data_IF_048797532105
#
_entry.id   IF_048797532105
#
_cell.length_a   1.000
_cell.length_b   1.000
_cell.length_c   1.000
_cell.angle_alpha   90.00
_cell.angle_beta   90.00
_cell.angle_gamma   90.00
#
_symmetry.space_group_name_H-M   'P 1'
#
loop_
_entity.id
_entity.type
_entity.pdbx_description
1 polymer ?
#
# COMPACT_ATOMS: atom_id res chain seq x y z
N UNK A 1 -21.54 -11.13 0.17
CA UNK A 1 -20.40 -10.57 0.31
C UNK A 1 -20.47 -12.14 1.12
N UNK A 2 -18.93 -12.59 1.03
CA UNK A 2 -18.74 -13.99 1.94
C UNK A 2 -17.93 -13.17 3.14
N UNK A 3 -18.00 -13.52 4.32
CA UNK A 3 -17.38 -14.14 5.37
C UNK A 3 -16.38 -13.17 5.89
N UNK A 4 -15.22 -13.80 4.92
CA UNK A 4 -13.82 -13.00 4.43
C UNK A 4 -13.65 -11.81 3.96
N UNK A 5 -14.54 -11.71 3.25
CA UNK A 5 -14.87 -10.23 2.15
C UNK A 5 -14.76 -8.88 3.40
N UNK A 6 -16.01 -9.46 4.34
CA UNK A 6 -16.55 -8.38 5.07
C UNK A 6 -15.37 -8.37 6.50
N UNK A 7 -14.24 -9.09 6.80
CA UNK A 7 -13.13 -8.73 7.76
C UNK A 7 -12.33 -8.33 6.92
N UNK A 8 -11.79 -8.32 5.41
CA UNK A 8 -11.06 -7.57 4.67
C UNK A 8 -11.10 -5.74 4.35
N UNK A 9 -12.71 -5.78 4.75
CA UNK A 9 -13.19 -4.82 4.38
C UNK A 9 -12.99 -3.78 5.64
N UNK A 10 -12.99 -4.62 6.69
CA UNK A 10 -12.80 -3.55 8.25
C UNK A 10 -11.76 -2.81 8.65
N UNK A 11 -10.58 -4.30 7.59
CA UNK A 11 -9.25 -3.82 7.82
C UNK A 11 -9.08 -2.53 6.87
N UNK A 12 -9.45 -2.78 5.64
CA UNK A 12 -9.24 -1.67 4.85
C UNK A 12 -9.83 0.15 5.63
N UNK A 13 -10.95 -0.54 6.55
CA UNK A 13 -11.68 1.08 6.32
C UNK A 13 -10.71 1.32 7.96
N UNK A 14 -10.36 0.72 8.49
CA UNK A 14 -9.45 0.87 9.40
C UNK A 14 -8.07 0.19 9.41
N UNK A 15 -6.93 0.68 8.26
CA UNK A 15 -5.79 0.00 8.24
C UNK A 15 -4.39 0.12 9.59
N UNK A 16 -5.34 1.03 10.48
CA UNK A 16 -4.27 1.13 11.94
C UNK A 16 -4.54 0.02 13.23
N UNK A 17 -5.94 -0.35 13.13
CA UNK A 17 -6.84 -0.96 13.95
C UNK A 17 -5.95 -2.40 13.84
N UNK A 18 -5.62 -2.34 14.98
CA UNK A 18 -4.71 -3.97 15.03
C UNK A 18 -5.63 -4.88 15.20
N UNK A 19 -7.24 -4.42 15.69
CA UNK A 19 -8.02 -5.57 16.64
C UNK A 19 -8.98 -6.59 15.47
N UNK A 20 -9.00 -5.47 14.33
CA UNK A 20 -9.99 -6.24 12.60
C UNK A 20 -8.73 -7.22 12.28
N UNK A 21 -7.43 -7.27 12.65
CA UNK A 21 -6.85 -7.75 12.26
C UNK A 21 -6.34 -9.03 12.67
N UNK A 22 -6.39 -8.99 13.85
CA UNK A 22 -6.12 -9.96 14.60
C UNK A 22 -7.72 -11.34 14.68
N UNK A 23 -8.78 -10.50 15.03
CA UNK A 23 -9.59 -11.17 14.48
C UNK A 23 -9.84 -12.01 13.34
N UNK A 24 -9.38 -10.99 12.29
CA UNK A 24 -8.79 -12.50 11.13
C UNK A 24 -8.23 -13.29 10.78
N UNK A 25 -7.40 -13.22 11.68
CA UNK A 25 -6.49 -14.33 11.91
C UNK A 25 -6.45 -15.30 12.79
N UNK A 26 -7.61 -14.98 14.25
CA UNK A 26 -8.46 -16.07 14.04
C UNK A 26 -8.82 -16.57 13.84
N UNK A 27 -9.83 -15.98 12.40
CA UNK A 27 -10.99 -16.32 11.83
C UNK A 27 -9.97 -17.55 10.61
N UNK A 28 -8.88 -16.61 10.21
CA UNK A 28 -8.25 -17.79 9.38
C UNK A 28 -7.74 -18.83 9.81
N UNK A 29 -7.04 -19.05 10.54
CA UNK A 29 -6.83 -20.63 11.62
C UNK A 29 -7.74 -21.23 12.14
N UNK A 30 -9.18 -20.64 11.89
CA UNK A 30 -10.36 -21.36 12.06
C UNK A 30 -10.88 -22.41 10.62
N UNK A 31 -10.57 -21.65 9.57
CA UNK A 31 -10.46 -22.03 8.21
C UNK A 31 -9.20 -22.58 8.12
N UNK A 32 -8.59 -23.29 8.74
CA UNK A 32 -6.87 -23.67 8.65
C UNK A 32 -5.93 -23.31 7.86
N UNK A 33 -5.82 -22.04 7.46
CA UNK A 33 -4.95 -21.17 7.26
C UNK A 33 -4.06 -20.83 8.54
N UNK A 34 -3.20 -21.85 9.15
CA UNK A 34 -2.42 -21.25 10.60
C UNK A 34 -1.70 -20.48 9.82
N UNK A 35 -0.63 -20.30 8.59
CA UNK A 35 0.27 -19.66 8.34
C UNK A 35 0.00 -18.32 7.87
N UNK A 36 -0.96 -17.81 7.16
CA UNK A 36 -1.43 -16.57 7.14
C UNK A 36 -1.82 -15.89 8.31
N UNK A 37 -2.56 -17.13 9.49
CA UNK A 37 -2.80 -16.25 10.81
C UNK A 37 -1.64 -16.26 11.61
N UNK A 38 -0.86 -17.16 11.45
CA UNK A 38 0.62 -16.84 12.08
C UNK A 38 1.58 -15.62 11.88
N UNK A 39 1.52 -15.01 10.37
CA UNK A 39 2.13 -14.31 9.89
C UNK A 39 1.70 -13.19 10.18
N UNK A 40 0.39 -12.46 9.92
CA UNK A 40 -0.60 -11.53 10.68
C UNK A 40 -0.36 -11.47 12.37
N UNK A 41 -0.63 -12.16 13.05
CA UNK A 41 -0.28 -12.03 14.11
C UNK A 41 1.39 -11.94 14.64
N UNK A 42 2.42 -12.37 14.05
CA UNK A 42 3.74 -11.86 14.21
C UNK A 42 4.00 -10.49 13.86
N UNK A 43 3.22 -10.04 12.69
CA UNK A 43 3.36 -8.48 12.22
C UNK A 43 3.22 -7.52 13.01
N UNK A 44 1.79 -7.89 13.93
CA UNK A 44 1.27 -6.79 14.61
C UNK A 44 1.93 -7.11 15.85
N UNK A 45 2.65 -7.92 16.53
CA UNK A 45 3.32 -8.17 17.56
C UNK A 45 4.51 -6.97 17.30
N UNK A 46 5.29 -7.70 16.41
CA UNK A 46 6.88 -6.56 15.71
C UNK A 46 6.41 -5.19 15.87
N UNK A 47 5.14 -4.55 15.53
CA UNK A 47 4.72 -3.13 15.09
C UNK A 47 4.99 -2.63 16.81
N UNK A 48 4.75 -3.49 17.89
CA UNK A 48 4.58 -3.21 19.02
C UNK A 48 5.99 -3.48 19.91
N UNK A 49 6.63 -4.08 19.26
CA UNK A 49 7.79 -4.51 20.36
C UNK A 49 8.78 -3.15 20.35
N UNK A 50 9.76 -2.71 21.24
CA UNK A 50 10.82 -1.79 21.68
C UNK A 50 11.59 -2.57 20.65
N UNK A 51 12.71 -1.36 20.93
CA UNK A 51 14.28 -2.63 20.24
C UNK A 51 14.97 -3.06 21.00
N UNK A 52 14.22 -3.38 22.77
CA UNK A 52 15.14 -3.99 23.80
C UNK A 52 14.47 -5.04 23.79
N UNK A 53 13.30 -5.19 23.47
CA UNK A 53 12.38 -6.20 23.86
C UNK A 53 13.21 -7.73 22.88
N UNK A 54 12.90 -8.77 23.75
CA UNK A 54 14.49 -9.69 24.01
C UNK A 54 13.40 -11.27 23.04
N UNK A 55 12.20 -11.13 22.86
CA UNK A 55 10.97 -11.82 21.64
C UNK A 55 11.47 -11.66 20.23
N UNK A 56 11.88 -10.01 20.11
CA UNK A 56 12.10 -9.71 18.42
C UNK A 56 12.92 -10.17 17.72
N UNK A 57 14.15 -11.02 18.00
CA UNK A 57 14.73 -12.10 17.51
C UNK A 57 14.13 -12.97 16.64
N UNK A 58 13.58 -13.40 17.73
CA UNK A 58 12.63 -14.69 16.98
C UNK A 58 11.20 -14.45 16.65
N UNK A 59 10.72 -13.69 16.84
CA UNK A 59 9.74 -12.79 15.71
C UNK A 59 10.11 -12.61 14.33
N UNK A 60 11.01 -11.93 14.69
CA UNK A 60 11.72 -11.81 13.16
C UNK A 60 12.16 -12.75 11.94
N UNK A 61 12.78 -13.86 13.18
CA UNK A 61 13.16 -14.89 12.13
C UNK A 61 11.99 -15.53 11.75
N UNK A 62 10.97 -15.65 12.29
CA UNK A 62 9.47 -16.63 12.02
C UNK A 62 8.90 -15.61 10.74
N UNK A 63 9.17 -14.64 11.60
CA UNK A 63 8.36 -13.70 9.75
C UNK A 63 8.97 -13.35 8.90
N UNK A 64 10.50 -13.90 8.61
CA UNK A 64 11.25 -14.30 7.61
C UNK A 64 11.12 -15.80 6.97
N UNK A 65 11.14 -16.58 7.94
CA UNK A 65 10.37 -18.01 7.44
C UNK A 65 9.50 -17.96 6.94
N UNK A 66 8.55 -17.52 7.51
CA UNK A 66 6.97 -17.44 6.54
C UNK A 66 6.71 -16.75 4.97
N UNK A 67 7.49 -15.38 5.52
CA UNK A 67 7.57 -14.67 4.50
C UNK A 67 8.36 -15.38 3.20
N UNK A 68 9.80 -15.75 3.40
CA UNK A 68 9.91 -16.64 2.29
C UNK A 68 9.17 -17.94 1.82
N UNK A 69 8.66 -18.80 2.35
CA UNK A 69 7.96 -19.69 2.13
C UNK A 69 6.70 -19.59 1.22
N UNK A 70 5.78 -18.47 1.79
CA UNK A 70 4.39 -18.35 1.50
C UNK A 70 4.34 -16.88 0.70
N UNK A 71 5.23 -16.34 0.46
CA UNK A 71 5.09 -14.79 -0.24
C UNK A 71 4.38 -14.97 -1.18
N UNK A 72 4.92 -15.74 -2.91
CA UNK A 72 4.09 -15.77 -3.25
C UNK A 72 2.34 -16.36 -3.68
N UNK A 73 1.77 -17.46 -2.59
CA UNK A 73 0.67 -17.33 -2.63
C UNK A 73 -0.06 -16.42 -1.73
N UNK A 74 0.59 -15.41 -0.58
CA UNK A 74 -0.11 -14.87 -0.40
C UNK A 74 -0.47 -13.34 -1.13
N UNK A 75 0.84 -13.09 -2.34
CA UNK A 75 0.72 -12.08 -3.20
C UNK A 75 -0.82 -12.38 -3.90
N UNK A 76 -0.66 -13.73 -4.23
CA UNK A 76 -1.83 -14.51 -5.31
C UNK A 76 -1.65 -13.47 -6.93
N UNK A 77 -2.76 -13.32 -7.04
CA UNK A 77 -2.97 -12.73 -8.65
C UNK A 77 -2.11 -11.47 -8.64
N UNK A 78 -1.35 -10.79 -7.90
CA UNK A 78 -0.52 -9.90 -7.75
C UNK A 78 1.13 -10.19 -7.55
N UNK A 79 1.28 -11.95 -7.67
CA UNK A 79 2.15 -12.29 -7.33
C UNK A 79 2.89 -11.95 -9.26
N UNK A 80 4.36 -11.22 -9.41
CA UNK A 80 4.80 -10.95 -10.69
C UNK A 80 4.49 -9.78 -11.60
N UNK A 81 3.47 -8.79 -11.01
CA UNK A 81 2.69 -7.68 -11.18
C UNK A 81 2.95 -6.75 -10.61
N UNK A 82 3.79 -6.75 -9.37
CA UNK A 82 4.45 -5.79 -8.30
C UNK A 82 5.58 -6.13 -8.39
N UNK A 83 6.60 -4.87 -7.87
CA UNK A 83 7.91 -5.39 -7.31
C UNK A 83 7.88 -4.73 -5.64
N UNK A 84 8.98 -5.52 -5.49
CA UNK A 84 9.54 -4.67 -3.97
C UNK A 84 7.82 -4.35 -2.83
N UNK A 85 7.37 -5.40 -2.75
CA UNK A 85 5.91 -5.68 -2.12
C UNK A 85 6.73 -5.86 -0.46
N UNK A 86 6.31 -4.98 0.32
CA UNK A 86 6.36 -4.63 1.44
C UNK A 86 5.12 -5.16 2.40
N UNK A 87 5.09 -6.09 3.52
CA UNK A 87 4.10 -5.55 4.52
C UNK A 87 4.12 -5.67 5.56
N UNK A 88 2.81 -4.98 6.48
CA UNK A 88 2.71 -4.13 7.51
C UNK A 88 1.47 -4.88 8.00
N UNK A 89 1.54 -5.19 9.46
CA UNK A 89 0.72 -5.90 10.50
C UNK A 89 -0.11 -7.17 9.12
N UNK A 90 0.58 -7.54 8.69
CA UNK A 90 0.12 -9.23 7.79
C UNK A 90 -0.31 -9.00 6.52
N UNK A 91 -0.17 -7.45 6.01
CA UNK A 91 -1.19 -7.13 4.76
C UNK A 91 -0.21 -6.20 3.90
N UNK A 92 -0.70 -6.71 2.57
CA UNK A 92 0.59 -5.90 1.49
C UNK A 92 0.01 -4.23 1.45
N UNK A 93 1.26 -3.28 2.44
CA UNK A 93 1.08 -2.18 2.40
C UNK A 93 2.12 -0.97 1.08
N UNK A 94 3.12 -1.49 1.01
CA UNK A 94 3.26 -1.05 0.08
C UNK A 94 3.82 -1.70 -1.37
N UNK A 95 3.87 -1.42 -2.51
CA UNK A 95 4.63 -1.98 -3.67
C UNK A 95 4.66 -0.87 -4.84
N UNK A 96 5.95 -0.88 -5.80
CA UNK A 96 6.47 -0.36 -7.17
C UNK A 96 5.91 -1.32 -7.93
N UNK A 97 4.91 -0.49 -9.01
CA UNK A 97 4.22 -1.41 -10.18
C UNK A 97 4.06 0.21 -11.04
N UNK A 98 4.09 -0.62 -12.47
CA UNK A 98 4.26 0.32 -13.53
C UNK A 98 2.30 0.69 -13.53
N UNK A 99 2.08 2.30 -13.82
CA UNK A 99 1.34 2.75 -13.71
C UNK A 99 -0.40 2.05 -14.49
N UNK A 100 0.21 2.01 -15.42
CA UNK A 100 -0.87 1.57 -16.07
C UNK A 100 -1.42 -0.03 -16.03
N UNK A 101 -0.13 -0.72 -15.48
CA UNK A 101 -0.52 -2.03 -14.81
C UNK A 101 -1.33 -1.82 -13.49
N UNK A 102 -1.07 -1.14 -12.87
CA UNK A 102 -1.95 -0.48 -11.41
C UNK A 102 -3.25 -0.11 -11.75
N UNK A 103 -3.44 0.29 -12.97
CA UNK A 103 -4.80 1.14 -13.44
C UNK A 103 -5.82 -0.09 -14.27
N UNK A 104 -4.79 -1.17 -14.50
CA UNK A 104 -5.61 -2.30 -14.94
C UNK A 104 -5.66 -3.24 -13.77
N UNK A 105 -5.45 -3.05 -12.68
CA UNK A 105 -5.57 -3.98 -11.88
C UNK A 105 -6.15 -3.76 -10.39
N UNK A 106 -6.93 -2.19 -10.34
CA UNK A 106 -7.42 -1.84 -9.34
C UNK A 106 -8.15 -2.35 -8.46
N UNK A 107 -9.00 -3.71 -9.30
CA UNK A 107 -9.87 -4.66 -8.38
C UNK A 107 -8.85 -5.44 -7.69
N UNK A 108 -7.81 -5.47 -7.77
CA UNK A 108 -7.05 -6.18 -6.80
C UNK A 108 -6.28 -6.02 -5.62
N UNK A 109 -6.43 -3.92 -5.77
CA UNK A 109 -5.98 -3.30 -4.65
C UNK A 109 -7.30 -3.10 -3.98
N UNK A 110 -8.47 -3.31 -4.00
CA UNK A 110 -9.48 -3.22 -3.52
C UNK A 110 -10.10 -3.46 -1.65
N UNK A 111 -9.21 -4.74 -1.95
CA UNK A 111 -9.59 -5.59 -0.33
C UNK A 111 -8.08 -5.56 0.26
N UNK A 112 -7.22 -5.12 -0.21
CA UNK A 112 -5.77 -4.57 0.64
C UNK A 112 -5.89 -3.23 1.10
N UNK A 113 -5.18 -2.97 2.36
CA UNK A 113 -5.07 -1.65 3.41
C UNK A 113 -3.53 -1.49 2.34
N UNK A 114 -3.49 -1.13 1.28
CA UNK A 114 -2.58 -0.84 0.65
C UNK A 114 -2.40 0.85 1.16
N UNK A 115 -0.99 1.59 1.38
CA UNK A 115 -1.11 2.67 2.04
C UNK A 115 0.02 4.03 1.48
N UNK A 116 0.97 2.89 0.46
CA UNK A 116 1.68 3.81 -0.51
C UNK A 116 2.02 2.83 -1.38
N UNK A 117 2.29 3.28 -3.05
CA UNK A 117 2.45 3.09 -4.01
C UNK A 117 3.92 3.82 -4.60
N UNK A 118 4.92 3.34 -5.29
CA UNK A 118 5.95 3.92 -5.88
C UNK A 118 5.41 3.26 -7.90
N UNK A 119 4.85 4.57 -8.34
CA UNK A 119 4.65 4.62 -9.71
C UNK A 119 5.68 4.55 -10.98
N UNK A 120 5.28 3.95 -11.79
CA UNK A 120 6.49 3.99 -12.90
C UNK A 120 5.39 3.90 -14.22
N UNK A 121 6.39 5.21 -14.97
CA UNK A 121 5.50 5.43 -16.36
C UNK A 121 4.23 6.34 -16.13
N UNK A 122 4.39 6.97 -15.38
CA UNK A 122 3.27 8.17 -15.09
C UNK A 122 2.44 9.09 -16.17
N UNK A 123 3.59 9.48 -16.79
CA UNK A 123 3.26 10.50 -17.74
C UNK A 123 2.56 10.43 -18.90
N UNK A 124 2.01 9.00 -19.10
CA UNK A 124 1.58 8.61 -20.17
C UNK A 124 0.10 8.39 -19.68
N UNK A 125 -0.51 8.85 -18.60
CA UNK A 125 -1.23 8.12 -18.00
C UNK A 125 -1.83 9.21 -16.56
N UNK A 126 -1.28 10.29 -16.61
CA UNK A 126 -1.52 11.18 -15.56
C UNK A 126 -2.54 11.70 -15.27
N UNK A 127 -3.94 11.63 -16.14
CA UNK A 127 -4.96 12.28 -16.06
C UNK A 127 -6.33 11.37 -15.73
N UNK A 128 -5.57 9.68 -16.17
CA UNK A 128 -6.38 8.77 -15.32
C UNK A 128 -5.95 8.16 -13.58
N UNK A 129 -4.69 8.25 -14.28
CA UNK A 129 -4.30 8.08 -12.31
C UNK A 129 -5.32 9.76 -10.84
N UNK A 130 -5.20 10.60 -11.98
CA UNK A 130 -5.99 11.41 -11.02
C UNK A 130 -7.57 11.21 -11.04
N UNK A 131 -7.84 10.66 -11.72
CA UNK A 131 -9.63 10.02 -11.89
C UNK A 131 -9.30 8.85 -11.06
N UNK A 132 -8.08 7.95 -10.40
CA UNK A 132 -8.22 6.60 -9.65
C UNK A 132 -8.63 6.93 -8.13
N UNK A 133 -9.85 5.91 -7.70
CA UNK A 133 -9.92 5.94 -6.33
C UNK A 133 -9.41 5.60 -5.47
N UNK A 134 -8.38 4.63 -6.07
CA UNK A 134 -7.90 4.02 -4.90
C UNK A 134 -6.66 5.40 -4.20
N UNK A 135 -6.12 6.16 -5.09
CA UNK A 135 -5.75 7.55 -4.68
C UNK A 135 -6.34 7.73 -3.19
N UNK A 136 -7.30 7.67 -3.04
CA UNK A 136 -8.32 8.42 -1.49
C UNK A 136 -7.95 7.51 -0.24
N UNK A 137 -7.06 6.50 -0.59
CA UNK A 137 -6.81 5.02 0.61
C UNK A 137 -5.13 5.61 0.58
N UNK A 138 -4.76 5.93 -0.48
CA UNK A 138 -3.06 5.75 -0.22
C UNK A 138 -2.55 7.53 1.12
N UNK A 139 -1.54 7.34 1.51
CA UNK A 139 -0.55 8.11 2.57
C UNK A 139 0.37 8.59 1.83
N UNK A 140 1.02 7.93 0.82
CA UNK A 140 2.00 7.81 0.11
C UNK A 140 2.55 7.62 -1.53
N UNK A 141 2.36 8.50 -2.15
CA UNK A 141 2.68 8.36 -3.44
C UNK A 141 3.67 8.85 -3.99
N UNK A 142 4.48 7.91 -4.54
CA UNK A 142 6.05 7.72 -5.25
C UNK A 142 6.10 8.09 -6.54
N UNK A 143 6.35 9.06 -7.34
CA UNK A 143 6.56 9.54 -8.45
C UNK A 143 7.75 9.73 -8.87
N UNK A 144 9.04 9.14 -8.26
CA UNK A 144 10.30 9.65 -8.24
C UNK A 144 10.46 8.81 -9.58
N UNK A 145 11.27 10.00 -10.90
CA UNK A 145 11.93 10.14 -11.85
C UNK A 145 10.73 9.42 -13.25
N UNK A 146 9.59 10.08 -13.42
CA UNK A 146 8.44 9.66 -14.24
C UNK A 146 8.37 10.66 -15.37
N UNK A 147 9.48 11.74 -15.15
CA UNK A 147 9.55 12.57 -16.49
C UNK A 147 8.00 13.54 -16.52
N UNK A 148 7.75 13.49 -15.67
CA UNK A 148 6.72 14.95 -14.85
C UNK A 148 6.92 16.23 -15.09
N UNK A 149 5.98 16.99 -15.81
CA UNK A 149 6.17 18.29 -15.84
C UNK A 149 5.45 18.93 -15.21
N UNK A 150 5.40 20.40 -15.11
CA UNK A 150 4.22 20.81 -14.49
C UNK A 150 2.35 20.60 -14.83
N UNK A 151 2.58 20.43 -16.31
CA UNK A 151 1.33 20.08 -16.76
C UNK A 151 0.81 18.98 -16.03
N UNK A 152 1.33 17.69 -16.10
CA UNK A 152 0.99 16.58 -15.40
C UNK A 152 0.78 16.78 -13.58
N UNK A 153 1.72 17.34 -13.05
CA UNK A 153 1.31 18.10 -11.50
C UNK A 153 -0.43 18.67 -11.00
N UNK A 154 -0.38 19.30 -12.04
CA UNK A 154 -1.74 20.23 -12.21
C UNK A 154 -2.51 19.01 -12.41
N UNK A 155 -2.56 18.34 -13.47
CA UNK A 155 -3.46 17.77 -13.57
C UNK A 155 -3.71 16.49 -12.79
N UNK A 156 -2.97 16.13 -12.00
CA UNK A 156 -2.68 15.33 -10.79
C UNK A 156 -3.06 16.13 -9.36
N UNK A 157 -2.78 17.68 -9.39
CA UNK A 157 -3.38 18.00 -7.62
C UNK A 157 -4.65 18.49 -8.14
N UNK A 158 -5.53 17.96 -9.56
CA UNK A 158 -6.99 18.69 -9.25
C UNK A 158 -7.79 16.94 -9.11
N UNK A 159 -6.71 16.12 -8.57
CA UNK A 159 -7.93 14.96 -8.19
C UNK A 159 -8.72 14.88 -7.07
N UNK A 160 -10.08 14.68 -7.35
CA UNK A 160 -10.99 14.13 -6.27
C UNK A 160 -10.46 13.54 -4.87
N UNK A 161 -9.04 12.63 -5.41
CA UNK A 161 -8.71 11.45 -4.66
C UNK A 161 -7.57 11.83 -3.63
N UNK A 162 -6.97 12.90 -3.69
CA UNK A 162 -5.38 12.81 -2.90
C UNK A 162 -6.02 13.50 -1.39
N UNK A 163 -7.12 13.88 -1.19
CA UNK A 163 -7.38 14.19 0.83
C UNK A 163 -7.07 13.10 1.50
N UNK A 164 -6.40 12.31 1.34
CA UNK A 164 -5.75 10.88 2.20
C UNK A 164 -4.53 10.84 2.12
N UNK A 165 -3.81 11.92 1.03
CA UNK A 165 -2.26 11.75 0.91
C UNK A 165 -1.54 12.78 1.77
N UNK A 166 -0.39 12.50 2.17
CA UNK A 166 0.83 13.50 3.66
C UNK A 166 1.44 13.12 2.70
N UNK A 167 1.95 12.81 1.89
CA UNK A 167 3.57 12.68 1.24
C UNK A 167 3.67 12.18 -0.43
N UNK A 168 4.04 13.52 -0.88
CA UNK A 168 4.35 12.86 -2.09
C UNK A 168 5.37 13.25 -3.30
N UNK A 169 5.90 11.82 -3.64
CA UNK A 169 7.70 12.22 -3.98
C UNK A 169 7.42 12.79 -5.11
N UNK A 170 8.78 13.45 -5.58
CA UNK A 170 8.73 13.96 -7.12
C UNK A 170 9.74 14.36 -7.36
N UNK A 171 10.95 13.78 -6.54
CA UNK A 171 12.25 13.97 -7.05
C UNK A 171 12.21 13.58 -8.53
N UNK A 172 13.14 13.80 -9.25
CA UNK A 172 13.87 13.73 -10.54
C UNK A 172 12.96 13.63 -11.37
N UNK A 173 12.11 14.52 -11.75
CA UNK A 173 10.70 14.84 -12.81
C UNK A 173 11.15 16.82 -12.99
N UNK A 174 10.77 16.87 -14.26
CA UNK A 174 11.24 18.07 -14.68
C UNK A 174 10.24 18.73 -14.53
N UNK A 175 10.04 19.40 -13.09
CA UNK A 175 8.63 20.32 -12.60
C UNK A 175 9.48 21.84 -12.48
N UNK A 176 8.69 22.72 -13.38
CA UNK A 176 9.34 23.76 -12.97
C UNK A 176 8.63 24.89 -11.98
N UNK A 177 9.22 26.40 -11.49
CA UNK A 177 8.89 27.04 -10.59
C UNK A 177 7.13 27.16 -10.22
N UNK A 178 5.93 26.95 -11.67
CA UNK A 178 4.89 27.16 -11.55
C UNK A 178 4.42 25.70 -11.07
N UNK A 179 5.35 24.23 -11.18
CA UNK A 179 4.34 23.29 -10.84
C UNK A 179 4.99 23.58 -9.08
N UNK A 180 5.73 24.02 -8.60
CA UNK A 180 6.39 23.95 -7.19
C UNK A 180 5.22 25.14 -6.83
N UNK A 181 4.93 26.48 -7.16
CA UNK A 181 3.96 26.85 -6.92
C UNK A 181 2.29 26.45 -6.61
N UNK A 182 2.16 25.24 -7.05
CA UNK A 182 1.09 24.58 -7.31
C UNK A 182 1.02 23.96 -6.18
N UNK A 183 2.06 23.17 -5.99
CA UNK A 183 2.39 22.25 -4.59
C UNK A 183 2.13 23.21 -3.23
N UNK A 184 3.19 23.93 -3.15
CA UNK A 184 2.56 25.13 -2.24
C UNK A 184 0.82 25.35 -1.78
N UNK A 185 0.57 25.61 -2.53
CA UNK A 185 -1.33 25.83 -2.53
C UNK A 185 -2.07 24.74 -2.68
N UNK A 186 -1.46 23.64 -2.20
CA UNK A 186 -2.41 22.15 -1.90
C UNK A 186 -2.61 22.06 -0.45
N UNK A 187 -3.58 22.42 0.12
CA UNK A 187 -3.84 22.31 1.74
C UNK A 187 -3.64 20.85 2.20
N UNK A 188 -2.52 20.04 2.36
CA UNK A 188 -2.47 18.96 2.76
C UNK A 188 -1.49 18.37 2.53
N UNK A 189 -1.07 18.89 1.30
CA UNK A 189 0.55 18.20 1.02
C UNK A 189 1.66 18.93 1.52
#
# INVERSE_FOLDING_TARGET
>A
MSPEEGFLQAIVENPEDLTHRLIYADWLEEQGDSARAAFIRVQCQLEQTTADDPTKPELQAREKELWQKYQHDWLGPLAGKVEKPVFRNGFLDSVMIDATRFLASQDLFRLVPLRSVELRGVASVTRRLAQCPLLARLRQLDLYGNALDSSHLLELLESPHLAGLTSLLLDRNPIDTAGAEALAGCPGL
#
